data_IF_950192705363
#
_entry.id   IF_950192705363
#
_cell.length_a   1.000
_cell.length_b   1.000
_cell.length_c   1.000
_cell.angle_alpha   90.00
_cell.angle_beta   90.00
_cell.angle_gamma   90.00
#
_symmetry.space_group_name_H-M   'P 1'
#
loop_
_entity.id
_entity.type
_entity.pdbx_description
1 polymer ?
#
# COMPACT_ATOMS: atom_id res chain seq x y z
N UNK A 1 -6.73 -27.37 0.87
CA UNK A 1 -5.42 -27.53 0.46
C UNK A 1 -5.29 -27.23 -0.78
N UNK A 2 -4.67 -25.52 -1.05
CA UNK A 2 -4.68 -24.74 -1.94
C UNK A 2 -3.47 -25.76 -2.95
N UNK A 3 -3.95 -25.52 -4.81
CA UNK A 3 -2.89 -25.77 -5.72
C UNK A 3 -2.94 -24.22 -6.10
N UNK A 4 -1.21 -23.37 -6.13
CA UNK A 4 -1.07 -23.02 -6.20
C UNK A 4 -0.27 -22.90 -7.91
N UNK A 5 -0.72 -22.43 -9.35
CA UNK A 5 -0.53 -22.48 -10.66
C UNK A 5 0.58 -21.16 -10.78
N UNK A 6 1.78 -21.82 -11.21
CA UNK A 6 2.78 -20.08 -11.64
C UNK A 6 2.83 -19.50 -12.37
N UNK A 7 3.30 -18.96 -13.45
CA UNK A 7 3.05 -17.96 -14.61
C UNK A 7 3.83 -19.37 -15.70
N UNK A 8 4.52 -19.92 -15.01
CA UNK A 8 5.47 -20.97 -15.98
C UNK A 8 4.35 -22.79 -16.10
N UNK A 9 2.87 -22.29 -15.47
CA UNK A 9 2.52 -23.88 -15.42
C UNK A 9 2.40 -24.65 -14.42
N UNK A 10 3.80 -24.41 -13.54
CA UNK A 10 3.78 -25.32 -12.80
C UNK A 10 3.08 -25.19 -11.22
N UNK A 11 2.39 -26.30 -10.42
CA UNK A 11 1.79 -26.13 -9.22
C UNK A 11 2.16 -26.30 -8.61
N UNK A 12 2.07 -25.82 -7.05
CA UNK A 12 2.62 -25.82 -5.82
C UNK A 12 1.42 -26.47 -4.99
N UNK A 13 1.48 -27.10 -4.47
CA UNK A 13 0.10 -27.69 -3.41
C UNK A 13 0.59 -27.39 -1.73
N UNK A 14 -0.22 -26.95 -0.91
CA UNK A 14 0.17 -26.53 -0.31
C UNK A 14 -1.31 -27.16 1.31
N UNK A 15 -0.25 -27.92 2.32
CA UNK A 15 -1.09 -28.87 3.10
C UNK A 15 -2.28 -27.76 4.24
N UNK A 16 -2.45 -26.43 3.89
CA UNK A 16 -3.32 -25.19 4.51
C UNK A 16 -2.96 -24.25 3.72
N UNK A 17 -4.20 -23.08 4.09
CA UNK A 17 -3.88 -21.86 3.31
C UNK A 17 -2.43 -21.33 3.50
N UNK A 18 -1.91 -20.65 2.52
CA UNK A 18 -0.93 -19.68 2.33
C UNK A 18 -0.55 -18.28 2.06
N UNK A 19 0.06 -17.40 2.39
CA UNK A 19 0.72 -16.51 2.03
C UNK A 19 1.60 -16.10 0.57
N UNK A 20 0.95 -15.12 -0.55
CA UNK A 20 1.99 -15.04 -1.27
C UNK A 20 3.52 -15.02 -0.41
N UNK A 21 4.07 -14.11 0.11
CA UNK A 21 5.78 -14.81 1.14
C UNK A 21 6.13 -16.02 0.96
N UNK A 22 4.44 -16.67 1.70
CA UNK A 22 5.07 -18.39 1.73
C UNK A 22 5.70 -18.93 0.27
N UNK A 23 4.58 -18.67 -0.69
CA UNK A 23 5.03 -18.95 -2.18
C UNK A 23 6.25 -18.62 -2.73
N UNK A 24 6.38 -17.54 -2.48
CA UNK A 24 7.63 -16.96 -2.70
C UNK A 24 8.61 -17.51 -2.07
N UNK A 25 8.74 -18.18 -0.49
CA UNK A 25 9.57 -18.42 -0.37
C UNK A 25 9.70 -20.19 -0.70
N UNK A 26 9.09 -20.68 -0.63
CA UNK A 26 9.04 -22.34 -1.27
C UNK A 26 9.36 -22.53 -3.33
N UNK A 27 9.33 -21.18 -3.40
CA UNK A 27 9.56 -21.47 -4.60
C UNK A 27 11.83 -20.56 -4.68
N UNK A 28 11.88 -19.80 -4.26
CA UNK A 28 13.52 -19.55 -3.70
C UNK A 28 13.21 -18.21 -2.85
N UNK A 29 14.34 -18.24 -2.19
CA UNK A 29 14.88 -17.74 -0.74
C UNK A 29 15.00 -16.24 -1.56
N UNK A 30 15.58 -16.18 -2.78
CA UNK A 30 16.28 -14.92 -3.41
C UNK A 30 14.74 -14.50 -3.44
N UNK A 31 13.55 -14.72 -4.29
CA UNK A 31 12.60 -14.35 -4.72
C UNK A 31 11.82 -13.65 -3.03
N UNK A 32 11.92 -14.44 -2.66
CA UNK A 32 11.02 -13.76 -1.53
C UNK A 32 11.79 -12.75 -1.24
N UNK A 33 13.09 -12.37 -0.88
CA UNK A 33 13.85 -10.97 -0.58
C UNK A 33 13.30 -9.93 -1.27
N UNK A 34 13.18 -10.56 -2.83
CA UNK A 34 12.35 -9.29 -3.33
C UNK A 34 10.73 -8.94 -4.35
N UNK A 35 10.69 -9.92 -3.12
CA UNK A 35 9.47 -9.98 -3.71
C UNK A 35 8.45 -8.40 -2.78
N UNK A 36 7.30 -7.74 -3.73
CA UNK A 36 6.77 -6.79 -3.16
C UNK A 36 4.99 -7.07 -3.27
N UNK A 37 5.15 -7.60 -4.44
CA UNK A 37 3.41 -7.65 -4.64
C UNK A 37 3.04 -9.02 -5.17
N UNK A 38 1.71 -9.16 -5.10
CA UNK A 38 1.51 -10.32 -6.17
C UNK A 38 0.25 -10.28 -6.76
N UNK A 39 0.14 -10.97 -7.83
CA UNK A 39 -1.18 -10.92 -8.68
C UNK A 39 -2.06 -12.51 -8.15
N UNK A 40 -2.85 -12.60 -7.77
CA UNK A 40 -4.19 -13.61 -8.17
C UNK A 40 -5.45 -13.48 -9.06
N UNK A 41 -4.99 -14.45 -9.69
CA UNK A 41 -5.89 -14.65 -10.61
C UNK A 41 -6.01 -13.64 -11.34
N UNK A 42 -4.80 -12.80 -11.52
CA UNK A 42 -4.97 -11.51 -12.25
C UNK A 42 -5.19 -10.03 -11.35
N UNK A 43 -5.70 -10.26 -10.21
CA UNK A 43 -5.89 -9.24 -9.12
C UNK A 43 -4.32 -9.06 -8.20
N UNK A 44 -3.95 -7.45 -8.54
CA UNK A 44 -2.89 -7.51 -7.66
C UNK A 44 -3.16 -7.53 -5.72
N UNK A 45 -2.73 -8.13 -5.57
CA UNK A 45 -2.89 -8.79 -3.82
C UNK A 45 -1.55 -8.27 -3.07
N UNK A 46 -1.52 -7.75 -1.82
CA UNK A 46 -0.15 -7.41 -0.99
C UNK A 46 0.24 -9.37 -0.45
N UNK A 47 1.74 -9.39 -0.55
CA UNK A 47 2.28 -10.65 0.26
C UNK A 47 1.68 -11.53 1.32
N UNK A 48 0.89 -11.08 2.03
CA UNK A 48 -0.01 -11.36 3.11
C UNK A 48 -1.05 -11.62 3.23
N UNK A 49 -1.81 -11.30 2.26
CA UNK A 49 -3.72 -12.05 1.30
C UNK A 49 -3.22 -13.29 1.58
N UNK A 50 -3.98 -14.28 2.21
CA UNK A 50 -4.28 -15.40 2.47
C UNK A 50 -4.63 -16.30 1.30
N UNK A 51 -3.94 -17.30 0.57
CA UNK A 51 -4.33 -17.73 -0.47
C UNK A 51 -5.42 -19.22 0.54
N UNK A 52 -6.18 -19.43 0.35
CA UNK A 52 -6.77 -20.51 0.75
C UNK A 52 -7.69 -21.95 -0.12
N UNK A 53 -8.23 -21.00 -1.74
CA UNK A 53 -8.27 -21.80 -2.56
C UNK A 53 -6.85 -21.67 -3.85
N UNK A 54 -7.88 -22.87 -4.85
CA UNK A 54 -7.14 -22.97 -5.85
C UNK A 54 -7.19 -21.82 -6.69
N UNK A 55 -5.81 -20.77 -6.92
CA UNK A 55 -5.47 -20.05 -7.72
C UNK A 55 -4.29 -20.10 -9.17
N UNK A 56 -4.12 -19.01 -9.53
CA UNK A 56 -2.92 -18.65 -10.00
C UNK A 56 -2.07 -17.21 -9.31
N UNK A 57 -0.77 -17.57 -9.57
CA UNK A 57 -0.03 -16.74 -8.29
C UNK A 57 1.15 -16.06 -9.20
N UNK A 58 1.02 -14.70 -9.80
CA UNK A 58 2.03 -14.09 -9.97
C UNK A 58 3.20 -13.24 -9.10
N UNK A 59 4.20 -13.46 -8.37
CA UNK A 59 5.35 -12.52 -7.49
C UNK A 59 6.02 -11.68 -8.31
N UNK A 60 5.72 -10.06 -8.03
CA UNK A 60 6.23 -9.09 -8.72
C UNK A 60 7.76 -8.48 -7.49
N UNK A 61 8.84 -7.99 -8.35
CA UNK A 61 9.81 -7.36 -7.80
C UNK A 61 9.79 -6.12 -8.64
N UNK A 62 11.02 -5.32 -8.16
CA UNK A 62 11.30 -4.10 -7.98
C UNK A 62 11.25 -4.16 -9.95
N UNK A 63 11.82 -5.43 -10.09
CA UNK A 63 11.79 -5.22 -11.88
C UNK A 63 11.44 -5.30 -12.27
N UNK A 64 9.62 -5.39 -12.07
CA UNK A 64 8.22 -5.96 -12.84
C UNK A 64 7.48 -4.18 -12.20
N UNK A 65 6.91 -3.59 -13.78
CA UNK A 65 6.26 -2.41 -13.72
C UNK A 65 5.41 -2.13 -12.16
N UNK A 66 4.63 -3.32 -12.38
CA UNK A 66 2.98 -3.36 -10.55
C UNK A 66 4.28 -3.52 -9.59
N UNK A 67 5.48 -4.08 -9.29
CA UNK A 67 6.17 -3.74 -7.79
C UNK A 67 7.10 -2.34 -8.13
N UNK A 68 7.51 -1.99 -8.94
CA UNK A 68 8.16 -0.74 -9.27
C UNK A 68 7.13 0.74 -8.79
N UNK A 69 5.85 0.55 -9.20
CA UNK A 69 4.48 1.17 -8.82
C UNK A 69 3.99 0.57 -7.06
N UNK A 70 4.24 -0.33 -6.90
CA UNK A 70 3.89 -0.45 -5.41
C UNK A 70 4.96 0.20 -4.94
N UNK A 71 6.49 0.54 -5.11
CA UNK A 71 7.55 1.22 -4.36
C UNK A 71 7.25 2.95 -4.53
N UNK A 72 7.11 3.13 -5.42
CA UNK A 72 6.11 4.58 -5.70
C UNK A 72 5.46 4.74 -4.50
N UNK A 73 4.11 3.80 -4.95
CA UNK A 73 2.73 3.91 -3.58
C UNK A 73 3.00 4.12 -2.11
N UNK A 74 4.22 3.20 -1.95
CA UNK A 74 4.81 3.06 -0.67
C UNK A 74 5.41 4.00 -0.18
N UNK A 75 5.85 4.84 -0.89
CA UNK A 75 6.85 5.95 -1.06
C UNK A 75 6.17 7.12 -0.56
N UNK A 76 4.81 7.73 -1.58
CA UNK A 76 4.01 8.49 -0.94
C UNK A 76 3.59 8.28 0.96
N UNK A 77 3.52 7.06 1.28
CA UNK A 77 2.76 7.09 2.42
C UNK A 77 3.84 7.42 3.26
N UNK A 78 5.09 7.01 3.26
CA UNK A 78 6.46 6.96 4.22
C UNK A 78 6.51 9.10 4.10
N UNK A 79 6.68 9.50 2.97
CA UNK A 79 6.73 11.08 2.54
C UNK A 79 5.21 11.54 3.25
N UNK A 80 4.34 11.36 3.18
CA UNK A 80 2.97 11.50 4.30
C UNK A 80 3.09 11.54 5.92
N UNK A 81 3.71 10.51 6.10
CA UNK A 81 4.11 10.16 7.57
C UNK A 81 5.51 11.24 8.11
N UNK A 82 6.78 11.36 7.25
CA UNK A 82 7.94 12.59 7.47
C UNK A 82 7.28 14.03 7.63
N UNK A 83 5.98 14.03 6.59
CA UNK A 83 5.96 15.54 7.00
C UNK A 83 4.73 15.35 7.75
N UNK A 84 4.21 14.84 8.33
CA UNK A 84 3.15 14.92 9.09
C UNK A 84 3.88 14.94 10.96
N UNK A 85 4.88 14.13 10.67
CA UNK A 85 5.75 14.06 11.96
C UNK A 85 6.52 15.57 11.80
N UNK A 86 7.15 16.02 10.93
CA UNK A 86 8.08 17.52 11.35
C UNK A 86 7.05 18.11 10.95
N UNK A 87 5.89 18.54 11.00
CA UNK A 87 4.76 19.43 10.20
C UNK A 87 3.50 19.48 11.07
N UNK A 88 2.91 19.15 11.97
CA UNK A 88 2.08 18.84 12.60
C UNK A 88 0.66 19.74 12.48
N UNK A 89 -0.01 19.11 11.54
CA UNK A 89 -1.57 20.09 11.12
C UNK A 89 -1.69 20.70 10.06
N UNK A 90 -0.54 19.82 9.02
CA UNK A 90 -0.59 19.39 7.84
C UNK A 90 -1.25 18.62 7.48
N UNK A 91 -2.40 19.36 6.58
CA UNK A 91 -3.35 18.34 5.76
C UNK A 91 -2.58 17.48 4.69
N UNK A 92 -3.03 16.03 4.58
CA UNK A 92 -2.98 15.51 3.74
C UNK A 92 -4.15 15.49 1.92
N UNK A 93 -4.24 15.20 1.39
CA UNK A 93 -5.00 15.40 0.09
C UNK A 93 -4.19 13.74 -0.56
N UNK A 94 -3.91 14.15 -1.49
CA UNK A 94 -3.39 13.10 -2.65
C UNK A 94 -2.12 12.85 -3.35
N UNK A 95 -1.69 11.21 -2.98
CA UNK A 95 -0.21 11.25 -3.48
C UNK A 95 -0.06 10.19 -4.33
N UNK A 96 -0.38 10.00 -6.10
CA UNK A 96 -0.61 9.15 -6.68
C UNK A 96 0.56 8.92 -7.59
N UNK A 97 1.03 7.03 -7.11
CA UNK A 97 2.17 7.45 -8.04
C UNK A 97 2.15 7.25 -9.69
N UNK A 98 3.10 8.16 -10.32
CA UNK A 98 2.64 8.06 -11.60
C UNK A 98 4.25 7.84 -12.69
N UNK A 99 4.00 8.00 -14.16
CA UNK A 99 5.07 7.03 -14.89
C UNK A 99 6.71 6.78 -14.19
N UNK A 100 7.02 8.43 -13.99
CA UNK A 100 8.55 8.39 -13.17
C UNK A 100 8.63 9.18 -12.22
N UNK A 101 7.60 8.49 -10.90
CA UNK A 101 7.80 8.80 -9.57
C UNK A 101 6.64 9.08 -9.12
N UNK A 102 6.12 9.76 -8.28
CA UNK A 102 4.90 10.31 -7.14
C UNK A 102 4.85 11.30 -7.20
N UNK A 103 3.76 12.13 -6.88
CA UNK A 103 3.50 13.58 -6.49
C UNK A 103 2.96 13.42 -5.12
N UNK A 104 2.66 14.39 -4.28
CA UNK A 104 2.10 14.30 -3.08
C UNK A 104 1.41 15.98 -2.67
N UNK A 105 -0.01 16.11 -2.76
CA UNK A 105 -0.72 17.44 -2.38
C UNK A 105 -0.74 17.08 -0.86
N UNK A 106 -0.28 18.39 -0.33
CA UNK A 106 0.03 18.94 1.29
C UNK A 106 -1.06 20.13 1.04
N UNK A 107 -1.61 21.00 2.03
CA UNK A 107 -2.11 21.82 2.63
C UNK A 107 -1.46 22.29 4.11
N UNK A 108 -0.69 23.65 3.59
CA UNK A 108 -0.69 23.85 4.71
C UNK A 108 -0.52 25.87 4.54
N UNK A 109 -0.82 26.86 5.85
CA UNK A 109 -0.37 27.39 5.74
C UNK A 109 0.77 28.38 5.33
N UNK A 110 2.34 27.91 5.62
CA UNK A 110 3.46 28.21 5.02
C UNK A 110 3.85 27.28 4.08
N UNK A 111 4.62 28.03 3.45
CA UNK A 111 4.87 26.95 1.70
C UNK A 111 6.09 26.25 2.15
N UNK A 112 6.48 24.68 1.90
CA UNK A 112 7.48 23.95 2.25
C UNK A 112 9.08 24.80 1.46
N UNK A 113 10.23 25.09 2.31
CA UNK A 113 11.09 25.60 1.61
C UNK A 113 12.45 24.36 1.31
N UNK A 114 13.11 24.72 0.54
CA UNK A 114 14.36 23.83 0.33
C UNK A 114 14.94 22.96 1.22
N UNK A 115 14.91 23.85 2.43
CA UNK A 115 15.46 23.23 3.44
C UNK A 115 14.64 21.97 4.31
N UNK A 116 13.25 22.25 4.03
CA UNK A 116 11.81 21.73 4.60
C UNK A 116 12.16 19.95 3.62
N UNK A 117 12.25 20.45 2.47
CA UNK A 117 12.58 19.12 1.64
C UNK A 117 13.93 18.18 2.38
N UNK A 118 15.14 18.99 2.45
CA UNK A 118 15.93 17.86 2.85
C UNK A 118 15.79 17.32 4.52
N UNK A 119 14.97 18.10 5.26
CA UNK A 119 14.35 17.63 6.33
C UNK A 119 13.29 16.31 6.37
N UNK A 120 12.62 16.23 5.25
CA UNK A 120 11.47 15.33 4.96
C UNK A 120 12.27 14.27 4.25
N UNK A 121 13.56 14.20 3.56
CA UNK A 121 14.09 13.29 2.81
C UNK A 121 14.71 12.42 4.03
N UNK A 122 15.37 13.28 5.17
CA UNK A 122 15.77 12.63 6.23
C UNK A 122 15.31 11.94 7.06
N UNK A 123 14.01 12.55 7.49
CA UNK A 123 12.73 11.65 7.92
C UNK A 123 12.17 10.90 7.82
N UNK A 124 12.27 10.42 6.20
CA UNK A 124 11.27 9.61 5.23
C UNK A 124 12.88 8.30 5.31
N UNK A 125 13.89 8.21 5.52
CA UNK A 125 15.19 7.27 5.68
C UNK A 125 14.95 6.59 6.95
N UNK A 126 14.91 7.30 7.91
CA UNK A 126 14.49 7.49 9.37
C UNK A 126 13.43 6.42 9.81
N UNK A 127 12.21 6.47 8.99
CA UNK A 127 11.12 5.69 8.75
C UNK A 127 11.16 4.59 8.33
N UNK A 128 11.81 4.82 7.57
CA UNK A 128 12.18 3.21 6.48
C UNK A 128 13.28 2.45 7.54
N UNK A 129 14.80 3.14 7.96
CA UNK A 129 15.50 2.05 8.78
C UNK A 129 14.46 1.51 10.17
N UNK A 130 13.54 2.18 10.74
CA UNK A 130 12.76 1.54 11.36
C UNK A 130 12.49 -0.17 11.12
N UNK A 131 12.00 -0.36 10.11
CA UNK A 131 11.26 -1.46 9.34
C UNK A 131 10.16 -2.44 10.12
N UNK A 132 9.55 -0.90 10.43
CA UNK A 132 7.66 -1.11 11.01
C UNK A 132 6.99 -1.69 10.08
N UNK A 133 6.47 -3.49 10.64
CA UNK A 133 5.64 -4.01 9.78
C UNK A 133 4.56 -3.15 9.29
N UNK A 134 3.97 -3.65 8.22
CA UNK A 134 2.88 -2.52 8.00
C UNK A 134 1.99 -3.36 8.45
N UNK A 135 0.61 -3.53 8.69
CA UNK A 135 -0.70 -3.95 8.88
C UNK A 135 -2.11 -3.74 8.27
N UNK A 136 -2.57 -4.25 7.54
CA UNK A 136 -4.01 -4.40 6.57
C UNK A 136 -4.96 -4.51 7.47
N UNK A 137 -5.84 -3.59 7.91
CA UNK A 137 -7.34 -3.77 8.31
C UNK A 137 -8.26 -3.16 6.70
N UNK A 138 -9.40 -4.58 7.31
CA UNK A 138 -10.20 -3.71 6.14
C UNK A 138 -11.59 -3.61 7.16
N UNK A 139 -12.30 -2.34 7.15
CA UNK A 139 -13.01 -1.00 7.51
C UNK A 139 -14.36 -1.03 6.99
N UNK A 140 -15.44 -1.53 7.33
CA UNK A 140 -16.68 -0.78 6.09
C UNK A 140 -16.50 0.69 6.18
N UNK A 141 -17.13 1.05 5.11
CA UNK A 141 -16.89 2.27 4.31
C UNK A 141 -17.36 3.17 5.24
N UNK A 142 -18.56 3.09 6.05
CA UNK A 142 -19.53 4.02 6.76
C UNK A 142 -18.94 4.44 7.97
N UNK A 143 -17.88 3.63 8.46
CA UNK A 143 -17.14 3.36 9.96
C UNK A 143 -15.66 4.11 9.31
N UNK A 144 -15.80 3.83 8.19
CA UNK A 144 -14.07 4.57 8.19
C UNK A 144 -14.44 6.20 7.90
N UNK A 145 -15.76 6.25 7.35
CA UNK A 145 -16.14 7.95 6.70
C UNK A 145 -16.20 8.69 8.14
N UNK A 146 -16.85 7.74 9.36
CA UNK A 146 -17.26 8.39 10.52
C UNK A 146 -15.68 8.74 11.41
N UNK A 147 -14.84 7.94 11.27
CA UNK A 147 -13.42 7.82 11.47
C UNK A 147 -12.94 8.98 10.90
N UNK A 148 -12.82 9.25 9.80
CA UNK A 148 -11.91 10.34 9.49
C UNK A 148 -12.59 11.67 9.63
N UNK A 149 -13.91 11.87 9.86
CA UNK A 149 -14.77 12.74 10.02
C UNK A 149 -14.41 13.60 11.32
N UNK A 150 -14.34 12.52 12.25
CA UNK A 150 -14.03 12.59 13.97
C UNK A 150 -12.49 13.11 14.15
N UNK A 151 -11.52 12.95 13.41
CA UNK A 151 -10.00 13.39 13.20
C UNK A 151 -10.04 14.63 12.43
N UNK A 152 -11.31 15.28 11.13
CA UNK A 152 -11.23 16.39 11.07
C UNK A 152 -10.29 16.14 9.37
N UNK A 153 -10.66 15.13 9.49
CA UNK A 153 -9.73 15.04 7.72
C UNK A 153 -10.73 14.65 6.52
N UNK A 154 -11.25 15.97 6.01
CA UNK A 154 -11.98 16.48 4.82
C UNK A 154 -11.70 15.55 4.19
N UNK A 155 -10.63 16.04 3.43
CA UNK A 155 -10.65 14.94 2.17
C UNK A 155 -9.99 13.50 2.11
N UNK A 156 -10.47 13.16 3.30
CA UNK A 156 -10.61 11.41 2.91
C UNK A 156 -11.63 11.04 3.43
N UNK A 157 -12.64 12.13 4.00
CA UNK A 157 -14.15 11.60 3.99
C UNK A 157 -14.47 11.40 2.41
N UNK A 158 -13.94 12.85 1.66
CA UNK A 158 -14.39 12.80 0.23
C UNK A 158 -13.86 11.72 -0.70
N UNK A 159 -12.38 11.10 -0.58
CA UNK A 159 -11.69 9.94 -1.00
C UNK A 159 -12.89 8.72 -0.51
N UNK A 160 -12.91 8.34 0.50
CA UNK A 160 -14.12 7.30 0.87
C UNK A 160 -15.74 7.79 -0.15
N UNK A 161 -15.61 9.11 -0.11
CA UNK A 161 -17.27 8.97 -0.44
C UNK A 161 -16.80 8.58 -2.13
N UNK A 162 -15.94 8.51 -2.47
CA UNK A 162 -15.87 7.83 -4.38
C UNK A 162 -15.63 6.51 -4.47
N UNK A 163 -15.67 5.81 -3.12
CA UNK A 163 -15.99 4.52 -3.16
C UNK A 163 -17.44 4.05 -3.99
N UNK A 164 -18.05 2.79 -4.50
CA UNK A 164 -18.71 2.70 -5.15
C UNK A 164 -19.57 2.03 -3.67
N UNK A 165 -20.71 1.60 -3.36
CA UNK A 165 -21.47 1.63 -1.80
C UNK A 165 -21.20 0.11 -1.94
N UNK A 166 -21.20 -0.79 -0.50
CA UNK A 166 -20.84 -2.06 -0.84
C UNK A 166 -19.43 -2.48 -0.72
N UNK A 167 -18.34 -1.27 -1.02
CA UNK A 167 -17.20 -1.79 -1.33
C UNK A 167 -16.64 -1.47 0.24
N UNK A 168 -15.47 -2.32 0.91
CA UNK A 168 -15.14 -1.80 1.76
C UNK A 168 -13.69 -1.35 1.62
N UNK A 169 -13.36 -1.01 2.21
CA UNK A 169 -11.93 -0.07 2.67
C UNK A 169 -10.71 -0.78 3.24
N UNK A 170 -10.23 -0.58 2.82
CA UNK A 170 -8.34 -1.12 3.01
C UNK A 170 -7.61 -0.03 3.90
N UNK A 171 -7.22 -0.72 5.08
CA UNK A 171 -6.78 0.54 5.95
C UNK A 171 -5.08 -0.09 6.34
N UNK A 172 -4.16 1.01 5.91
CA UNK A 172 -2.56 0.34 6.40
C UNK A 172 -2.34 1.23 7.57
N UNK A 173 -1.83 0.10 8.52
CA UNK A 173 -1.11 1.14 9.14
C UNK A 173 0.44 0.42 8.89
N UNK A 174 1.24 1.72 9.70
CA UNK A 174 2.80 1.78 9.76
C UNK A 174 3.14 1.90 10.99
N UNK A 175 3.76 0.67 11.81
CA UNK A 175 3.84 0.75 13.48
C UNK A 175 2.91 1.38 13.99
N UNK A 176 3.21 2.38 15.15
CA UNK A 176 1.98 3.32 16.20
C UNK A 176 1.72 4.38 15.21
N UNK A 177 2.50 4.63 13.93
CA UNK A 177 1.48 5.66 13.19
C UNK A 177 0.19 5.67 12.42
N UNK A 178 -0.87 5.79 12.64
CA UNK A 178 -1.94 5.58 11.59
C UNK A 178 -1.58 6.24 10.48
N UNK A 179 -1.20 5.32 9.51
CA UNK A 179 -0.91 5.43 7.99
C UNK A 179 -2.06 5.11 7.14
N UNK A 180 -2.66 5.71 6.32
CA UNK A 180 -3.23 6.41 5.75
C UNK A 180 -4.19 5.11 4.72
N UNK A 181 -5.42 5.31 4.29
CA UNK A 181 -6.75 4.87 3.64
C UNK A 181 -5.94 4.40 2.54
N UNK A 182 -5.75 3.37 2.24
CA UNK A 182 -5.18 3.18 0.77
C UNK A 182 -6.59 2.55 0.56
N UNK A 183 -7.15 3.60 -0.64
CA UNK A 183 -8.37 3.20 -1.13
C UNK A 183 -7.79 2.39 -2.17
N UNK A 184 -7.52 1.09 -2.41
CA UNK A 184 -7.68 -0.11 -3.85
C UNK A 184 -8.88 0.53 -4.72
N UNK A 185 -8.68 1.67 -5.35
CA UNK A 185 -9.85 2.11 -6.22
C UNK A 185 -8.93 0.46 -7.35
N UNK A 186 -10.20 -0.05 -7.73
CA UNK A 186 -9.93 -1.06 -9.09
C UNK A 186 -9.22 0.05 -9.42
N UNK A 187 -8.34 0.06 -10.31
CA UNK A 187 -7.01 0.42 -11.23
C UNK A 187 -7.67 0.58 -12.32
N UNK A 188 -9.19 0.94 -12.98
CA UNK A 188 -9.76 1.29 -14.09
C UNK A 188 -8.92 2.22 -14.60
N UNK A 189 -7.86 2.60 -15.11
CA UNK A 189 -7.46 4.13 -16.09
C UNK A 189 -8.62 4.87 -16.37
N UNK A 190 -8.77 5.78 -15.34
CA UNK A 190 -9.54 6.96 -16.14
C UNK A 190 -8.34 7.51 -16.78
N UNK A 191 -8.74 7.38 -18.55
CA UNK A 191 -8.33 7.93 -19.96
C UNK A 191 -8.92 9.31 -19.86
#
# INVERSE_FOLDING_TARGET
MPIITLPDGNNITFPKKVTGLEVAEKISKSLAKQALIMSVDGELKDLYFELDSNCSVKIFTAKDPEGLDAIRHDTTHIMAMAVQELFPGTKLAIGPAIKDGFYYDFYREDPFTPKDLEKIEVKMKEIVEKDEKTRREVWEREHTKKHYGELGEKYKVELVDMIPEGNDVSIYYHGKSVSYTHLTLPTKRIV
#
